data_IF_902557348253
#
_entry.id   IF_902557348253
#
_cell.length_a   1.000
_cell.length_b   1.000
_cell.length_c   1.000
_cell.angle_alpha   90.00
_cell.angle_beta   90.00
_cell.angle_gamma   90.00
#
_symmetry.space_group_name_H-M   'P 1'
#
loop_
_entity.id
_entity.type
_entity.pdbx_description
1 polymer ?
#
# COMPACT_ATOMS: atom_id res chain seq x y z
N UNK A 1 -21.14 8.39 -11.31
CA UNK A 1 -21.66 8.03 -9.72
C UNK A 1 -20.56 9.91 -9.47
N UNK A 2 -21.42 10.43 -9.35
CA UNK A 2 -20.44 11.84 -9.38
C UNK A 2 -20.11 12.16 -7.67
N UNK A 3 -18.87 12.36 -8.00
CA UNK A 3 -18.32 12.97 -6.62
C UNK A 3 -18.80 14.03 -5.85
N UNK A 4 -19.29 13.68 -4.87
CA UNK A 4 -19.91 15.06 -4.16
C UNK A 4 -18.78 15.64 -2.63
N UNK A 5 -18.04 16.57 -3.44
CA UNK A 5 -17.15 17.13 -2.48
C UNK A 5 -17.79 17.88 -0.99
N UNK A 6 -18.16 16.73 0.19
CA UNK A 6 -19.13 17.25 1.13
C UNK A 6 -19.28 16.60 2.64
N UNK A 7 -18.78 14.85 2.27
CA UNK A 7 -19.40 14.35 3.40
C UNK A 7 -17.95 13.75 4.00
N UNK A 8 -17.06 14.68 4.17
CA UNK A 8 -16.15 14.40 5.64
C UNK A 8 -16.57 15.99 6.78
N UNK A 9 -17.46 16.82 6.89
CA UNK A 9 -17.79 17.60 7.85
C UNK A 9 -18.50 17.54 8.94
N UNK A 10 -18.69 15.66 9.29
CA UNK A 10 -19.43 15.32 10.55
C UNK A 10 -18.59 14.47 11.20
N UNK A 11 -17.19 14.83 11.09
CA UNK A 11 -15.99 14.24 12.12
C UNK A 11 -16.47 15.67 13.42
N UNK A 12 -17.25 14.30 14.09
CA UNK A 12 -17.94 15.11 15.59
C UNK A 12 -17.37 15.95 16.41
N UNK A 13 -16.99 17.38 16.78
CA UNK A 13 -16.21 18.02 17.47
C UNK A 13 -15.76 17.26 18.82
N UNK A 14 -14.61 17.35 18.96
CA UNK A 14 -13.87 16.83 19.91
C UNK A 14 -14.42 17.90 21.26
N UNK A 15 -14.85 17.87 21.60
CA UNK A 15 -15.29 18.59 23.14
C UNK A 15 -14.38 17.88 24.00
N UNK A 16 -13.86 18.47 24.69
CA UNK A 16 -12.30 17.78 25.54
C UNK A 16 -13.53 17.46 26.91
N UNK A 17 -14.03 16.00 26.69
CA UNK A 17 -14.22 14.73 27.73
C UNK A 17 -13.13 14.02 27.68
N UNK A 18 -12.71 14.15 28.96
CA UNK A 18 -11.72 13.32 29.83
C UNK A 18 -11.81 11.59 29.03
N UNK A 19 -11.27 11.27 28.46
CA UNK A 19 -11.45 10.18 27.57
C UNK A 19 -10.37 9.57 28.61
N UNK A 20 -11.09 8.81 29.72
CA UNK A 20 -9.43 7.96 30.20
C UNK A 20 -9.01 6.66 29.07
N UNK A 21 -7.80 6.45 29.52
CA UNK A 21 -7.52 5.07 29.18
C UNK A 21 -7.70 3.86 28.35
N UNK A 22 -8.86 4.31 27.06
CA UNK A 22 -9.41 3.30 26.38
C UNK A 22 -8.92 3.87 24.53
N UNK A 23 -8.59 3.00 23.96
CA UNK A 23 -8.40 2.68 22.80
C UNK A 23 -6.72 3.20 21.81
N UNK A 24 -5.32 2.75 23.01
CA UNK A 24 -4.18 2.41 22.20
C UNK A 24 -4.28 2.42 20.94
N UNK A 25 -4.73 3.43 19.67
CA UNK A 25 -4.09 3.81 18.17
C UNK A 25 -2.88 2.82 17.94
N UNK A 26 -2.83 1.25 17.54
CA UNK A 26 -1.51 0.98 16.57
C UNK A 26 -0.83 1.68 16.36
N UNK A 27 0.28 2.09 16.35
CA UNK A 27 1.33 2.87 15.61
C UNK A 27 0.96 2.50 14.20
N UNK A 28 0.80 1.31 13.57
CA UNK A 28 0.70 0.68 12.04
C UNK A 28 0.10 1.24 11.68
N UNK A 29 -1.63 1.91 12.45
CA UNK A 29 -2.82 2.45 11.71
C UNK A 29 -2.44 4.35 11.76
N UNK A 30 -1.91 4.65 12.42
CA UNK A 30 -1.81 6.09 12.89
C UNK A 30 -0.63 6.24 11.20
N UNK A 31 0.47 5.23 11.27
CA UNK A 31 0.72 5.70 10.49
C UNK A 31 0.36 5.43 8.63
N UNK A 32 -0.52 4.83 8.44
CA UNK A 32 -1.47 4.59 7.37
C UNK A 32 -2.13 5.64 7.42
N UNK A 33 -2.58 6.24 7.91
CA UNK A 33 -3.80 7.30 8.04
C UNK A 33 -2.72 8.79 7.24
N UNK A 34 -1.66 9.01 8.19
CA UNK A 34 -0.78 10.00 7.67
C UNK A 34 -0.13 9.98 6.44
N UNK A 35 -0.06 8.50 6.26
CA UNK A 35 0.68 8.10 4.25
C UNK A 35 -1.00 8.58 3.57
N UNK A 36 -2.04 8.41 3.80
CA UNK A 36 -3.09 8.25 3.09
C UNK A 36 -3.30 9.92 3.22
N UNK A 37 -3.05 10.35 4.08
CA UNK A 37 -3.23 12.19 4.29
C UNK A 37 -2.23 12.83 3.42
N UNK A 38 -1.13 11.89 2.78
CA UNK A 38 -0.40 12.87 1.79
C UNK A 38 -0.48 12.21 0.01
N UNK A 39 -1.01 11.70 0.03
CA UNK A 39 -2.01 10.74 -1.19
C UNK A 39 -2.20 12.19 -1.79
N UNK A 40 -2.50 11.92 -3.48
CA UNK A 40 -2.81 13.37 -3.97
C UNK A 40 -4.55 13.17 -4.50
N UNK A 41 -5.39 13.83 -4.34
CA UNK A 41 -6.53 13.56 -4.53
C UNK A 41 -6.89 12.74 -5.98
N UNK A 42 -6.32 12.67 -7.03
CA UNK A 42 -6.39 11.98 -7.99
C UNK A 42 -5.54 10.89 -7.94
N UNK A 43 -4.62 10.55 -7.08
CA UNK A 43 -4.07 9.19 -6.67
C UNK A 43 -5.21 8.10 -6.62
N UNK A 44 -5.52 7.32 -7.91
CA UNK A 44 -6.28 6.31 -7.81
C UNK A 44 -5.79 4.82 -7.72
N UNK A 45 -4.37 4.55 -7.95
CA UNK A 45 -3.49 3.57 -7.75
C UNK A 45 -2.24 3.08 -6.97
N UNK A 46 -1.97 2.96 -6.26
CA UNK A 46 -1.24 3.42 -5.13
C UNK A 46 0.28 1.75 -5.22
N UNK A 47 1.19 2.42 -5.76
CA UNK A 47 2.60 1.04 -6.05
C UNK A 47 2.44 0.89 -4.12
N UNK A 48 2.90 -0.06 -4.00
CA UNK A 48 3.14 -1.08 -2.43
C UNK A 48 4.15 -1.98 -2.89
N UNK A 49 4.80 -2.15 -1.45
CA UNK A 49 5.64 -3.00 -0.68
C UNK A 49 6.08 -3.17 0.58
N UNK A 50 6.74 -4.66 1.08
CA UNK A 50 7.32 -4.72 2.43
C UNK A 50 8.40 -5.01 2.48
N UNK A 51 9.62 -4.40 3.49
CA UNK A 51 10.72 -4.93 3.60
C UNK A 51 10.87 -5.01 4.85
N UNK A 52 11.99 -6.15 4.91
CA UNK A 52 12.71 -6.71 6.15
C UNK A 52 14.16 -7.12 6.67
N UNK A 53 14.77 -6.62 7.61
CA UNK A 53 16.19 -7.32 7.71
C UNK A 53 17.13 -6.37 7.04
N UNK A 54 18.31 -6.29 7.68
CA UNK A 54 19.63 -5.39 7.31
C UNK A 54 19.71 -5.95 5.86
N UNK A 55 19.64 -7.23 5.56
CA UNK A 55 20.37 -7.64 4.22
C UNK A 55 19.38 -6.69 2.83
N UNK A 56 17.82 -6.45 3.40
CA UNK A 56 17.20 -5.93 2.48
C UNK A 56 17.20 -4.34 2.76
N UNK A 57 17.28 -4.11 3.67
CA UNK A 57 16.78 -2.54 4.48
C UNK A 57 17.93 -1.54 3.66
N UNK A 58 19.39 -2.11 3.41
CA UNK A 58 20.02 -1.41 2.79
C UNK A 58 20.09 -0.87 1.08
N UNK A 59 19.22 -1.69 0.71
CA UNK A 59 18.65 -1.18 -0.89
C UNK A 59 17.52 -0.58 -1.08
N UNK A 60 16.38 -0.34 0.09
CA UNK A 60 15.57 0.22 0.30
C UNK A 60 15.95 1.96 -0.32
N UNK A 61 16.60 2.60 0.28
CA UNK A 61 16.61 4.27 -0.44
C UNK A 61 16.87 4.15 -2.07
N UNK A 62 17.87 3.51 -2.49
CA UNK A 62 18.13 3.07 -3.94
C UNK A 62 16.61 2.47 -4.83
N UNK A 63 15.90 1.54 -3.95
CA UNK A 63 14.53 1.02 -4.53
C UNK A 63 13.80 2.16 -4.90
N UNK A 64 13.63 2.51 -3.88
CA UNK A 64 12.65 4.36 -3.42
C UNK A 64 13.18 5.25 -5.30
N UNK A 65 14.47 5.92 -4.77
CA UNK A 65 15.11 6.37 -6.06
C UNK A 65 14.57 6.13 -7.19
N UNK A 66 14.62 4.47 -7.27
CA UNK A 66 14.42 4.03 -8.70
C UNK A 66 13.34 4.23 -9.34
N UNK A 67 12.19 3.94 -8.12
CA UNK A 67 11.06 4.29 -8.22
C UNK A 67 10.30 5.75 -8.85
N UNK A 68 11.25 6.44 -8.09
CA UNK A 68 10.95 8.24 -8.58
C UNK A 68 10.98 8.44 -10.04
N UNK A 69 12.57 8.16 -10.07
CA UNK A 69 13.24 7.90 -11.74
C UNK A 69 12.37 7.67 -12.88
N UNK A 70 11.88 6.46 -12.34
CA UNK A 70 10.41 5.51 -13.26
C UNK A 70 9.08 6.04 -13.32
N UNK A 71 9.01 7.41 -13.10
CA UNK A 71 7.60 8.42 -12.28
C UNK A 71 6.96 8.29 -11.12
N UNK A 72 7.17 7.54 -10.29
CA UNK A 72 6.04 7.52 -9.21
C UNK A 72 6.01 8.33 -8.41
N UNK A 73 5.05 8.83 -8.07
CA UNK A 73 5.59 10.05 -6.76
C UNK A 73 5.24 9.78 -5.47
N UNK A 74 4.20 8.87 -5.17
CA UNK A 74 4.25 8.14 -3.84
C UNK A 74 4.42 6.47 -3.81
N UNK A 75 5.13 5.89 -2.87
CA UNK A 75 5.43 4.40 -2.49
C UNK A 75 5.19 4.26 -1.29
N UNK A 76 3.55 3.23 -1.29
CA UNK A 76 3.77 3.17 0.33
C UNK A 76 4.39 1.38 0.68
N UNK A 77 5.52 2.36 1.75
CA UNK A 77 5.94 1.26 2.30
C UNK A 77 6.24 0.70 3.73
N UNK A 78 5.66 -1.01 3.69
CA UNK A 78 5.57 -1.31 5.15
C UNK A 78 6.65 -2.14 5.49
N UNK A 79 7.57 -1.17 6.47
CA UNK A 79 8.82 -1.64 7.04
C UNK A 79 8.28 -2.49 8.03
N UNK A 80 8.99 -3.45 8.09
CA UNK A 80 8.64 -4.28 9.03
C UNK A 80 9.93 -4.42 10.12
N UNK A 81 10.56 -3.65 10.25
CA UNK A 81 11.50 -3.49 11.40
C UNK A 81 11.71 -1.73 11.47
N UNK A 82 12.60 -1.13 12.85
CA UNK A 82 12.43 0.56 12.95
C UNK A 82 13.71 0.45 11.88
N UNK A 83 14.94 0.15 11.45
CA UNK A 83 15.83 0.35 10.32
C UNK A 83 15.26 0.44 9.09
N UNK A 84 14.38 -0.21 8.79
CA UNK A 84 13.52 0.06 7.36
C UNK A 84 13.00 1.47 7.42
N UNK A 85 12.07 1.78 8.47
CA UNK A 85 11.54 2.67 9.07
C UNK A 85 12.20 4.18 8.57
N UNK A 86 13.21 4.24 9.62
CA UNK A 86 14.32 4.98 9.67
C UNK A 86 15.16 5.40 8.30
N UNK A 87 14.86 4.26 7.38
CA UNK A 87 15.54 4.47 6.39
C UNK A 87 14.52 5.30 5.28
N UNK A 88 13.21 4.38 5.24
CA UNK A 88 11.89 4.78 4.19
C UNK A 88 11.92 6.56 4.33
N UNK A 89 11.57 7.02 5.74
CA UNK A 89 11.32 8.26 6.21
C UNK A 89 12.04 9.36 5.60
N UNK A 90 13.39 9.14 5.04
CA UNK A 90 14.02 10.08 4.96
C UNK A 90 14.08 10.46 3.15
N UNK A 91 12.94 9.52 2.45
CA UNK A 91 13.33 9.83 1.06
C UNK A 91 11.69 10.27 0.88
N UNK A 92 11.67 11.48 -0.18
CA UNK A 92 10.00 12.34 -0.29
C UNK A 92 9.06 11.27 -0.70
N UNK A 93 9.66 10.41 -1.67
CA UNK A 93 8.17 9.45 -2.04
C UNK A 93 7.64 8.18 -1.33
N UNK A 94 8.41 8.03 0.11
CA UNK A 94 8.28 6.93 0.59
C UNK A 94 7.15 7.37 1.79
N UNK A 95 5.90 6.35 1.41
CA UNK A 95 4.72 6.61 2.65
C UNK A 95 5.30 5.75 3.33
N UNK A 96 5.89 5.72 4.37
CA UNK A 96 6.06 4.61 5.27
C UNK A 96 5.10 4.38 6.57
N UNK A 97 5.61 2.91 6.60
CA UNK A 97 4.53 2.43 7.78
C UNK A 97 4.84 1.45 8.44
N UNK A 98 4.43 1.51 9.35
CA UNK A 98 5.28 0.36 10.76
C UNK A 98 4.66 -0.60 10.47
N UNK A 99 4.98 -1.66 10.82
CA UNK A 99 4.59 -3.30 10.79
C UNK A 99 5.29 -4.12 11.55
N UNK A 100 4.33 -5.32 11.81
CA UNK A 100 5.48 -6.40 12.63
C UNK A 100 6.00 -7.60 11.93
N UNK A 101 7.01 -8.29 11.97
CA UNK A 101 7.65 -9.00 11.27
C UNK A 101 6.82 -10.08 10.53
N UNK A 102 6.09 -10.29 9.41
CA UNK A 102 4.66 -10.82 8.90
C UNK A 102 4.99 -10.76 7.38
N UNK A 103 4.67 -12.00 6.75
CA UNK A 103 4.21 -12.37 5.61
C UNK A 103 3.00 -11.82 5.25
N UNK A 104 2.45 -11.98 6.63
CA UNK A 104 0.69 -11.75 6.06
C UNK A 104 0.06 -10.09 5.90
N UNK A 105 1.62 -9.44 5.97
CA UNK A 105 1.29 -7.93 6.18
C UNK A 105 1.25 -7.62 4.86
N UNK A 106 1.74 -8.70 3.48
CA UNK A 106 1.26 -9.07 1.91
C UNK A 106 -0.23 -8.63 1.81
N UNK A 107 -0.84 -9.23 2.50
CA UNK A 107 -2.39 -9.33 2.40
C UNK A 107 -3.37 -7.89 3.12
N UNK A 108 -2.99 -8.39 4.78
CA UNK A 108 -3.54 -7.46 5.46
C UNK A 108 -3.51 -5.82 5.22
N UNK A 109 -2.67 -5.32 4.51
CA UNK A 109 -2.55 -4.23 3.87
C UNK A 109 -3.04 -3.72 3.37
N UNK A 110 -3.17 -4.20 2.26
CA UNK A 110 -4.11 -3.76 0.99
C UNK A 110 -5.51 -3.43 0.88
N UNK A 111 -5.68 -4.49 1.84
CA UNK A 111 -7.19 -4.33 2.50
C UNK A 111 -7.58 -2.83 2.86
N UNK A 112 -6.64 -2.00 3.79
CA UNK A 112 -6.80 -0.94 4.32
C UNK A 112 -6.86 -0.07 3.19
N UNK A 113 -6.23 0.12 2.18
CA UNK A 113 -6.19 1.09 0.84
C UNK A 113 -7.39 0.56 0.16
N UNK A 114 -8.12 -0.29 -0.43
CA UNK A 114 -9.00 -1.22 -0.75
C UNK A 114 -10.00 -0.54 -0.08
N UNK A 115 -10.52 -0.78 1.30
CA UNK A 115 -11.43 0.20 2.27
C UNK A 115 -11.78 1.14 1.90
N UNK A 116 -10.46 2.40 1.66
CA UNK A 116 -10.15 3.71 1.56
C UNK A 116 -10.55 3.69 0.28
N UNK A 117 -11.30 2.71 -0.78
CA UNK A 117 -11.46 3.21 -2.10
C UNK A 117 -10.10 3.39 -2.91
N UNK A 118 -9.02 3.06 -2.43
CA UNK A 118 -7.84 3.44 -3.70
C UNK A 118 -7.17 1.45 -3.81
N UNK A 119 -7.08 1.72 -5.06
CA UNK A 119 -6.65 0.77 -6.11
C UNK A 119 -4.98 0.46 -5.84
N UNK A 120 -4.48 -0.86 -5.68
CA UNK A 120 -3.32 -1.27 -5.02
C UNK A 120 -2.32 -2.08 -5.93
N UNK A 121 -1.08 -1.29 -6.44
CA UNK A 121 -0.33 -2.25 -7.12
C UNK A 121 0.60 -2.64 -6.19
N UNK A 122 0.79 -4.05 -5.87
CA UNK A 122 1.81 -5.10 -4.78
C UNK A 122 2.56 -5.29 -5.60
N UNK A 123 3.71 -4.80 -4.69
CA UNK A 123 5.57 -5.40 -5.56
C UNK A 123 6.00 -6.01 -5.06
N UNK A 124 6.39 -7.18 -4.69
CA UNK A 124 7.61 -7.44 -3.78
C UNK A 124 9.25 -6.70 -3.94
N UNK A 125 9.72 -6.59 -2.76
CA UNK A 125 10.87 -5.65 -2.42
C UNK A 125 11.98 -5.93 -3.51
N UNK A 126 12.03 -7.29 -4.26
CA UNK A 126 13.12 -8.07 -5.16
C UNK A 126 12.57 -7.80 -6.82
N UNK A 127 11.76 -6.65 -7.10
CA UNK A 127 11.30 -6.43 -8.16
C UNK A 127 11.74 -5.38 -8.70
N UNK A 128 11.80 -5.47 -9.63
CA UNK A 128 12.77 -4.37 -10.54
C UNK A 128 12.20 -3.58 -11.46
N UNK A 129 11.93 -2.32 -11.01
CA UNK A 129 11.58 -1.39 -11.95
C UNK A 129 12.16 -0.82 -12.77
N UNK A 130 11.64 -1.18 -14.43
CA UNK A 130 12.26 -0.44 -15.17
C UNK A 130 11.82 0.60 -16.07
N UNK A 131 10.37 0.87 -15.59
CA UNK A 131 9.32 1.50 -16.13
C UNK A 131 8.27 2.04 -15.36
N UNK A 132 7.11 3.00 -14.95
CA UNK A 132 6.80 3.28 -14.27
C UNK A 132 5.37 1.75 -14.28
N UNK A 133 5.19 0.74 -13.75
CA UNK A 133 4.21 -0.07 -13.77
C UNK A 133 2.58 0.64 -13.53
N UNK A 134 2.60 1.25 -13.30
CA UNK A 134 0.90 2.25 -12.95
C UNK A 134 0.34 2.52 -14.13
N UNK A 135 1.12 2.65 -15.30
CA UNK A 135 0.74 2.95 -16.55
C UNK A 135 0.89 1.67 -17.13
N UNK A 136 1.51 0.92 -17.63
CA UNK A 136 1.16 -0.42 -17.98
C UNK A 136 -0.08 -1.11 -17.05
N UNK A 137 -0.35 -1.17 -16.14
CA UNK A 137 -1.23 -1.65 -15.55
C UNK A 137 -2.56 -1.27 -16.41
N UNK A 138 -2.68 0.36 -15.98
CA UNK A 138 -3.90 1.06 -16.28
C UNK A 138 -3.96 0.42 -18.04
N UNK A 139 -2.97 0.99 -18.93
CA UNK A 139 -3.02 0.37 -20.43
C UNK A 139 -3.97 -1.29 -20.59
N UNK A 140 -3.27 -1.61 -19.74
CA UNK A 140 -3.95 -3.51 -20.31
C UNK A 140 -4.93 -3.67 -19.45
N UNK A 141 -5.76 -2.91 -18.53
CA UNK A 141 -7.07 -2.98 -17.41
C UNK A 141 -8.04 -2.96 -18.20
N UNK A 142 -8.21 -4.08 -18.84
CA UNK A 142 -9.56 -4.35 -19.94
C UNK A 142 -10.99 -4.34 -18.70
N UNK A 143 -10.85 -3.72 -17.90
CA UNK A 143 -11.98 -3.64 -16.54
C UNK A 143 -11.60 -5.14 -15.37
N UNK A 144 -10.85 -5.31 -15.52
CA UNK A 144 -10.28 -6.82 -14.50
C UNK A 144 -9.93 -6.40 -13.42
N UNK A 145 -11.09 -6.47 -12.04
CA UNK A 145 -10.53 -6.12 -10.89
C UNK A 145 -9.18 -6.62 -10.14
N UNK A 146 -8.79 -8.08 -10.44
CA UNK A 146 -7.58 -8.33 -10.10
C UNK A 146 -6.58 -8.73 -11.69
N UNK A 147 -5.24 -8.38 -11.50
CA UNK A 147 -4.09 -8.78 -12.22
C UNK A 147 -2.85 -9.34 -11.65
N UNK A 148 -2.43 -10.41 -12.37
CA UNK A 148 -1.69 -11.03 -11.38
C UNK A 148 -0.71 -11.11 -12.75
N UNK A 149 1.17 -11.47 -12.28
CA UNK A 149 2.00 -11.31 -13.00
C UNK A 149 1.98 -13.48 -12.94
N UNK A 150 2.41 -13.95 -14.42
CA UNK A 150 2.32 -15.39 -14.22
C UNK A 150 3.47 -15.56 -14.12
N UNK A 151 3.75 -16.90 -13.58
CA UNK A 151 4.93 -17.64 -13.03
C UNK A 151 5.62 -18.79 -14.33
N UNK A 152 6.64 -18.24 -14.93
CA UNK A 152 7.46 -18.61 -15.61
C UNK A 152 7.38 -20.62 -15.44
N UNK A 153 7.46 -21.01 -14.56
CA UNK A 153 7.93 -22.69 -13.86
C UNK A 153 7.20 -23.27 -13.66
N UNK A 154 5.84 -23.41 -13.58
CA UNK A 154 4.48 -23.88 -12.76
C UNK A 154 3.16 -23.55 -13.32
N UNK A 155 3.01 -23.02 -14.16
CA UNK A 155 1.37 -22.67 -14.49
C UNK A 155 0.46 -22.19 -13.24
N UNK A 156 1.49 -21.68 -12.36
CA UNK A 156 1.59 -20.80 -11.36
C UNK A 156 0.89 -19.28 -11.47
N UNK A 157 0.41 -18.50 -10.20
CA UNK A 157 0.54 -16.99 -10.52
C UNK A 157 1.29 -16.71 -9.58
N UNK A 158 2.21 -15.36 -10.29
CA UNK A 158 2.99 -14.76 -8.80
C UNK A 158 2.32 -13.39 -8.58
N UNK A 159 2.46 -13.90 -6.99
CA UNK A 159 1.69 -12.86 -6.03
C UNK A 159 2.67 -11.73 -5.96
N UNK A 160 3.94 -11.70 -6.45
CA UNK A 160 5.01 -10.48 -6.38
C UNK A 160 4.60 -9.77 -7.10
N UNK A 161 3.91 -9.50 -8.12
CA UNK A 161 3.05 -8.16 -8.71
C UNK A 161 1.67 -8.82 -8.94
N UNK A 162 0.74 -7.82 -7.87
CA UNK A 162 -0.51 -8.18 -8.14
C UNK A 162 -1.15 -7.08 -8.29
N UNK A 163 -2.46 -6.27 -9.01
CA UNK A 163 -3.14 -5.13 -8.72
C UNK A 163 -4.45 -5.75 -8.53
N UNK A 164 -5.43 -4.76 -7.80
CA UNK A 164 -6.26 -4.90 -6.91
C UNK A 164 -6.86 -3.66 -7.35
N UNK A 165 -8.11 -4.43 -7.93
CA UNK A 165 -9.28 -2.86 -7.44
C UNK A 165 -9.91 -2.78 -6.92
N UNK A 166 -10.39 -1.66 -6.17
CA UNK A 166 -10.89 -1.25 -4.93
C UNK A 166 -12.52 -1.21 -4.89
N UNK A 167 -12.74 -2.88 -5.18
CA UNK A 167 -14.17 -3.13 -4.68
C UNK A 167 -14.60 -3.71 -3.58
N UNK A 168 -15.52 -4.13 -3.53
CA UNK A 168 -16.33 -4.71 -2.61
C UNK A 168 -15.99 -6.40 -2.92
N UNK A 169 -15.80 -6.69 -4.07
CA UNK A 169 -15.74 -8.22 -4.32
C UNK A 169 -14.59 -8.68 -4.15
N UNK A 170 -13.25 -7.80 -4.60
CA UNK A 170 -12.17 -7.93 -4.28
C UNK A 170 -11.31 -7.69 -2.92
N UNK A 171 -12.00 -6.83 -2.36
CA UNK A 171 -12.06 -6.80 -0.61
C UNK A 171 -12.30 -8.32 -0.42
N UNK A 172 -13.35 -8.25 -0.43
CA UNK A 172 -14.09 -9.82 -0.09
C UNK A 172 -13.25 -10.81 -0.57
N UNK A 173 -13.05 -11.01 -1.38
CA UNK A 173 -11.64 -12.10 -2.14
C UNK A 173 -10.50 -12.22 -1.40
N UNK A 174 -10.05 -10.98 -1.64
CA UNK A 174 -8.76 -10.91 -1.37
C UNK A 174 -8.56 -10.91 0.49
N UNK A 175 -9.60 -10.46 1.41
CA UNK A 175 -9.61 -11.08 2.78
C UNK A 175 -9.41 -12.63 2.81
N UNK A 176 -10.63 -13.95 1.88
CA UNK A 176 -10.79 -15.07 1.69
C UNK A 176 -9.09 -15.45 1.74
N UNK A 177 -8.47 -14.81 1.25
CA UNK A 177 -7.17 -15.56 0.48
C UNK A 177 -6.49 -15.62 1.98
N UNK A 178 -6.49 -14.94 3.40
CA UNK A 178 -6.08 -15.18 4.81
C UNK A 178 -6.94 -16.06 5.44
N UNK A 179 -7.55 -17.25 4.97
CA UNK A 179 -8.45 -17.82 5.45
C UNK A 179 -7.92 -19.64 4.89
N UNK A 180 -7.39 -19.03 3.51
CA UNK A 180 -6.63 -20.25 2.78
C UNK A 180 -5.54 -21.18 3.60
#
# INVERSE_FOLDING_TARGET
LDFIPGELENVIPIHERSLGDDVAVSMSFADVMAALWQLKPDTHIVPMTMVYGRGFNRYLLRYLERAKVVGIGHFFVFTLDEEAYEICRKHPIGLCVRGTPSILNKFTLPLVLLHAGIDVLWMDFDVFMFQDPVEAVLEQNEGFDVMTASSFAADCVCSGVVYLRATTEVREWWLAILSW
#
